data_IF_250473507067
#
_entry.id   IF_250473507067
#
_cell.length_a   1.000
_cell.length_b   1.000
_cell.length_c   1.000
_cell.angle_alpha   90.00
_cell.angle_beta   90.00
_cell.angle_gamma   90.00
#
_symmetry.space_group_name_H-M   'P 1'
#
loop_
_entity.id
_entity.type
_entity.pdbx_description
1 polymer ?
#
# COMPACT_ATOMS: atom_id res chain seq x y z
N UNK A 1 -10.90 6.94 -28.96
CA UNK A 1 -11.74 8.10 -28.86
C UNK A 1 -10.99 8.95 -29.84
N UNK A 2 -12.24 9.46 -30.91
CA UNK A 2 -11.75 10.09 -32.03
C UNK A 2 -11.96 11.76 -31.41
N UNK A 3 -11.68 12.76 -31.24
CA UNK A 3 -11.98 14.33 -31.01
C UNK A 3 -11.75 14.98 -32.22
N UNK A 4 -12.85 15.03 -33.09
CA UNK A 4 -13.05 16.38 -34.11
C UNK A 4 -13.43 17.53 -33.52
N UNK A 5 -12.29 18.52 -33.32
CA UNK A 5 -12.71 20.13 -33.43
C UNK A 5 -12.38 21.05 -35.02
N UNK A 6 -13.94 22.06 -35.41
CA UNK A 6 -13.48 22.38 -36.09
C UNK A 6 -12.11 23.52 -36.42
N UNK A 7 -11.61 22.74 -37.04
CA UNK A 7 -9.91 23.44 -37.19
C UNK A 7 -8.89 22.22 -37.31
N UNK A 8 -8.27 21.94 -38.75
CA UNK A 8 -8.34 20.97 -39.67
C UNK A 8 -6.75 20.43 -38.94
N UNK A 9 -7.05 19.41 -37.45
CA UNK A 9 -5.70 18.57 -37.00
C UNK A 9 -6.83 17.08 -37.16
N UNK A 10 -6.58 16.34 -37.25
CA UNK A 10 -6.69 14.52 -37.07
C UNK A 10 -5.80 13.78 -35.98
N UNK A 11 -6.09 13.45 -35.03
CA UNK A 11 -5.26 13.39 -34.11
C UNK A 11 -5.62 12.00 -33.60
N UNK A 12 -5.12 10.74 -33.44
CA UNK A 12 -5.34 9.33 -33.47
C UNK A 12 -4.04 8.86 -32.65
N UNK A 13 -4.80 8.30 -31.61
CA UNK A 13 -4.14 7.10 -30.31
C UNK A 13 -4.00 5.56 -29.81
N UNK A 14 -2.95 5.12 -30.03
CA UNK A 14 -3.43 3.85 -29.34
C UNK A 14 -2.81 3.30 -28.29
N UNK A 15 -3.18 3.23 -27.45
CA UNK A 15 -2.43 2.49 -26.44
C UNK A 15 -3.02 0.50 -25.87
N UNK A 16 -1.96 0.57 -25.20
CA UNK A 16 -2.09 -1.40 -24.36
C UNK A 16 -1.45 -1.26 -23.58
N UNK A 17 -2.14 -1.94 -22.06
CA UNK A 17 -1.38 -1.95 -20.65
C UNK A 17 -2.29 -3.06 -20.13
N UNK A 18 -1.43 -3.50 -19.51
CA UNK A 18 -1.93 -4.48 -18.52
C UNK A 18 -1.47 -4.54 -17.24
N UNK A 19 -1.91 -4.51 -16.00
CA UNK A 19 -1.58 -4.87 -14.74
C UNK A 19 -2.05 -6.01 -13.61
N UNK A 20 -0.97 -6.61 -13.15
CA UNK A 20 -1.11 -7.55 -12.46
C UNK A 20 -0.80 -7.42 -10.83
N UNK A 21 -1.68 -7.68 -9.89
CA UNK A 21 -1.36 -7.82 -8.83
C UNK A 21 -1.82 -8.96 -7.88
N UNK A 22 -1.48 -8.71 -6.62
CA UNK A 22 -2.08 -9.49 -4.89
C UNK A 22 -1.29 -9.24 -4.04
N UNK A 23 -2.68 -8.58 -3.62
CA UNK A 23 -2.60 -8.02 -1.86
C UNK A 23 -3.66 -9.22 -1.15
N UNK A 24 -2.35 -9.15 0.09
CA UNK A 24 -2.81 -9.16 1.62
C UNK A 24 -2.30 -8.76 2.50
N UNK A 25 -2.38 -7.77 2.78
CA UNK A 25 -1.84 -6.31 3.98
C UNK A 25 -2.87 -6.10 4.50
N UNK A 26 -2.21 -6.07 5.80
CA UNK A 26 -3.16 -5.57 7.08
C UNK A 26 -2.68 -4.48 6.97
N UNK A 27 -4.01 -3.54 6.96
CA UNK A 27 -3.82 -1.78 7.02
C UNK A 27 -3.47 -1.23 7.67
N UNK A 28 -4.79 -1.99 8.89
CA UNK A 28 -4.79 -1.59 10.44
C UNK A 28 -4.75 -2.81 11.20
N UNK A 29 -3.61 -3.02 12.61
CA UNK A 29 -4.11 -4.00 13.33
C UNK A 29 -4.70 -3.92 13.90
N UNK A 30 -5.76 -5.09 14.82
CA UNK A 30 -6.48 -4.76 15.99
C UNK A 30 -5.78 -4.49 17.22
N UNK A 31 -6.06 -3.62 17.96
CA UNK A 31 -5.51 -2.72 19.19
C UNK A 31 -6.60 -2.62 20.13
N UNK A 32 -6.08 -3.15 21.28
CA UNK A 32 -6.72 -2.44 22.91
C UNK A 32 -5.90 -1.80 23.77
N UNK A 33 -5.88 -0.34 23.93
CA UNK A 33 -5.04 0.21 23.90
C UNK A 33 -5.05 1.37 25.20
N UNK A 34 -5.21 1.15 26.53
CA UNK A 34 -5.37 2.76 27.27
C UNK A 34 -4.69 3.55 27.65
N UNK A 35 -4.64 4.86 27.88
CA UNK A 35 -3.69 5.79 29.12
C UNK A 35 -2.91 5.41 29.63
N UNK A 36 -4.22 4.55 30.74
CA UNK A 36 -3.79 4.34 32.09
C UNK A 36 -4.18 2.93 32.68
N UNK A 37 -4.88 2.35 32.11
CA UNK A 37 -4.73 1.24 33.05
C UNK A 37 -5.59 -0.10 31.93
N UNK A 38 -5.08 -1.17 31.64
CA UNK A 38 -5.87 -2.66 30.76
C UNK A 38 -6.06 -3.39 31.82
N UNK A 39 -7.43 -3.81 32.12
CA UNK A 39 -7.59 -5.09 32.57
C UNK A 39 -8.68 -5.60 31.82
N UNK A 40 -7.76 -7.55 31.24
CA UNK A 40 -8.73 -8.00 30.53
C UNK A 40 -8.57 -8.89 31.39
N UNK A 41 -9.87 -9.66 31.71
CA UNK A 41 -10.18 -10.83 32.12
C UNK A 41 -10.90 -12.06 31.17
N UNK A 42 -10.47 -13.35 30.78
CA UNK A 42 -11.03 -13.83 30.08
C UNK A 42 -11.05 -15.44 31.40
N UNK A 43 -12.70 -15.90 30.78
CA UNK A 43 -12.53 -17.00 31.69
C UNK A 43 -11.75 -18.61 30.84
N UNK A 44 -11.78 -18.64 29.69
CA UNK A 44 -11.35 -20.10 28.79
C UNK A 44 -10.21 -19.78 27.55
N UNK A 45 -9.93 -18.64 26.86
CA UNK A 45 -9.25 -19.15 26.18
C UNK A 45 -9.23 -17.19 25.24
N UNK A 46 -7.94 -16.83 25.13
CA UNK A 46 -7.28 -15.94 24.61
C UNK A 46 -6.68 -16.21 23.68
N UNK A 47 -7.24 -15.79 22.48
CA UNK A 47 -6.52 -15.59 20.93
C UNK A 47 -5.73 -14.38 20.33
N UNK A 48 -4.61 -14.52 20.48
CA UNK A 48 -4.20 -12.86 19.68
C UNK A 48 -3.06 -13.12 18.49
N UNK A 49 -3.98 -13.49 17.67
CA UNK A 49 -3.52 -12.97 16.20
C UNK A 49 -2.79 -11.94 15.59
N UNK A 50 -1.96 -11.50 15.17
CA UNK A 50 -1.26 -10.33 15.24
C UNK A 50 -2.03 -9.20 15.39
N UNK A 51 -2.47 -9.13 17.37
CA UNK A 51 -3.50 -8.08 17.73
C UNK A 51 -2.49 -7.58 19.04
N UNK A 52 -2.35 -6.27 19.41
CA UNK A 52 -1.68 -5.60 20.36
C UNK A 52 -2.78 -5.01 21.44
N UNK A 53 -2.44 -5.65 22.57
CA UNK A 53 -3.22 -5.33 23.38
C UNK A 53 -1.89 -4.61 24.62
N UNK A 54 -2.16 -3.22 24.86
CA UNK A 54 -0.84 -2.06 25.85
C UNK A 54 -1.75 -1.25 26.35
N UNK A 55 -0.60 -0.76 27.64
CA UNK A 55 -1.01 0.49 27.99
C UNK A 55 0.17 1.21 28.16
N UNK A 56 -0.45 2.37 27.99
CA UNK A 56 1.22 3.83 27.80
C UNK A 56 1.61 3.85 29.15
N UNK A 57 1.15 3.78 30.28
CA UNK A 57 1.49 3.86 31.23
C UNK A 57 2.13 2.24 32.06
N UNK A 58 2.26 1.53 31.47
CA UNK A 58 2.74 -0.28 31.39
C UNK A 58 1.57 -0.82 32.82
N UNK A 59 0.60 -0.62 33.08
CA UNK A 59 -0.47 -1.09 34.26
C UNK A 59 -1.17 -1.73 33.33
N UNK A 60 -1.34 -3.01 32.71
CA UNK A 60 -1.97 -3.62 31.81
C UNK A 60 -2.08 -5.06 32.54
N UNK A 61 -3.24 -5.85 32.93
CA UNK A 61 -3.81 -7.27 33.13
C UNK A 61 -4.10 -7.92 31.76
N UNK A 62 -3.60 -9.16 32.04
CA UNK A 62 -4.32 -9.85 30.87
C UNK A 62 -4.68 -11.43 31.52
N UNK A 63 -5.25 -11.55 32.42
CA UNK A 63 -5.67 -12.77 32.85
C UNK A 63 -7.02 -13.90 32.69
N UNK A 64 -6.32 -14.95 31.47
CA UNK A 64 -6.52 -15.83 30.65
C UNK A 64 -6.39 -17.42 31.26
N UNK A 65 -7.43 -18.55 30.93
CA UNK A 65 -6.97 -19.66 30.85
C UNK A 65 -5.88 -20.40 30.60
N UNK A 66 -6.32 -20.12 28.58
CA UNK A 66 -5.19 -20.44 28.40
C UNK A 66 -4.81 -19.51 26.83
N UNK A 67 -3.55 -19.07 26.49
CA UNK A 67 -3.54 -18.16 26.06
C UNK A 67 -2.52 -18.61 24.52
N UNK A 68 -2.97 -18.40 23.44
CA UNK A 68 -2.26 -18.57 22.19
C UNK A 68 -2.61 -17.28 21.07
N UNK A 69 -1.25 -17.06 20.42
CA UNK A 69 -0.66 -16.06 19.40
C UNK A 69 -0.13 -16.40 18.18
N UNK A 70 -0.16 -15.73 16.96
CA UNK A 70 0.77 -16.06 15.87
C UNK A 70 0.38 -14.69 15.29
N UNK A 71 2.03 -14.75 14.62
CA UNK A 71 2.16 -13.04 13.37
C UNK A 71 1.65 -13.70 12.51
N UNK A 72 1.03 -12.83 11.78
CA UNK A 72 0.26 -12.48 10.62
C UNK A 72 1.28 -11.76 9.52
N UNK A 73 1.63 -12.88 8.42
CA UNK A 73 2.23 -12.31 7.31
C UNK A 73 1.68 -11.63 6.02
N UNK A 74 1.96 -10.17 6.12
CA UNK A 74 1.04 -9.82 4.58
C UNK A 74 2.29 -9.71 3.79
N UNK A 75 1.59 -9.41 2.48
CA UNK A 75 2.15 -8.83 1.11
C UNK A 75 1.19 -8.01 0.43
N UNK A 76 1.96 -7.04 -0.22
CA UNK A 76 1.60 -6.61 -1.17
C UNK A 76 2.20 -6.16 -2.99
N UNK A 77 2.18 -6.88 -3.65
CA UNK A 77 2.85 -6.88 -5.12
C UNK A 77 2.18 -6.95 -6.34
N UNK A 78 2.27 -5.65 -6.96
CA UNK A 78 1.69 -5.50 -8.29
C UNK A 78 2.93 -4.95 -9.02
N UNK A 79 2.38 -5.15 -10.80
CA UNK A 79 2.79 -4.97 -11.57
C UNK A 79 2.24 -4.38 -12.52
N UNK A 80 2.49 -3.41 -13.28
CA UNK A 80 1.80 -2.44 -14.39
C UNK A 80 3.22 -2.10 -15.17
N UNK A 81 2.27 -2.26 -16.76
CA UNK A 81 3.02 -1.25 -18.04
C UNK A 81 1.90 -0.82 -18.90
N UNK A 82 2.11 0.33 -19.42
CA UNK A 82 1.66 0.98 -20.28
C UNK A 82 2.09 1.81 -21.07
N UNK A 83 1.70 1.31 -22.75
CA UNK A 83 2.25 2.01 -23.53
C UNK A 83 1.52 3.00 -24.72
N UNK A 84 1.35 3.98 -25.16
CA UNK A 84 0.65 4.93 -25.79
C UNK A 84 1.59 5.06 -27.24
N UNK A 85 0.92 5.56 -28.29
CA UNK A 85 1.56 5.96 -29.17
C UNK A 85 0.47 6.64 -29.84
N UNK A 86 0.82 8.18 -30.13
CA UNK A 86 -0.22 9.22 -30.59
C UNK A 86 0.28 9.81 -31.98
N UNK A 87 -0.21 10.21 -32.99
CA UNK A 87 0.27 10.82 -34.15
C UNK A 87 -1.10 11.97 -34.56
N UNK A 88 -0.09 12.77 -34.73
CA UNK A 88 -1.06 13.97 -35.44
C UNK A 88 -0.86 14.64 -36.65
N UNK A 89 -2.00 14.89 -37.58
CA UNK A 89 -1.70 15.77 -38.96
C UNK A 89 -2.17 16.72 -38.84
N UNK A 90 -1.42 17.55 -39.13
CA UNK A 90 -2.10 19.15 -39.01
C UNK A 90 -2.15 19.97 -40.76
N UNK A 91 -3.28 19.52 -41.75
CA UNK A 91 -3.14 20.11 -43.13
C UNK A 91 -3.88 21.54 -43.34
N UNK A 92 -2.96 22.42 -43.23
CA UNK A 92 -3.80 24.03 -43.65
C UNK A 92 -3.04 25.14 -43.24
N UNK A 93 -2.24 25.94 -44.46
CA UNK A 93 -2.19 26.86 -44.33
C UNK A 93 -3.23 28.07 -44.08
N UNK A 94 -2.63 28.35 -42.83
CA UNK A 94 -3.07 30.35 -42.50
C UNK A 94 -5.06 30.28 -42.27
N UNK A 95 -5.20 30.60 -41.25
CA UNK A 95 -6.11 31.70 -40.61
C UNK A 95 -6.11 31.62 -38.64
N UNK A 96 -5.53 33.20 -38.29
CA UNK A 96 -6.09 33.43 -37.42
C UNK A 96 -5.41 32.59 -35.63
N UNK A 97 -4.40 32.99 -35.33
CA UNK A 97 -4.08 32.55 -33.80
C UNK A 97 -4.97 33.32 -32.41
N UNK A 98 -4.93 32.14 -32.33
CA UNK A 98 -5.92 32.59 -30.62
C UNK A 98 -4.69 32.54 -29.64
N UNK A 99 -5.08 33.68 -28.93
CA UNK A 99 -3.50 34.11 -28.17
C UNK A 99 -3.66 33.94 -27.08
N UNK A 100 -4.45 32.75 -26.48
CA UNK A 100 -3.97 31.91 -25.66
C UNK A 100 -3.14 30.36 -25.58
N UNK A 101 -2.69 30.69 -27.36
CA UNK A 101 -1.88 29.30 -27.61
C UNK A 101 -0.48 30.13 -28.13
N UNK A 102 -0.42 31.29 -27.33
CA UNK A 102 1.42 31.80 -27.84
C UNK A 102 2.63 31.34 -27.14
N UNK A 103 3.27 30.46 -27.35
CA UNK A 103 4.20 29.82 -26.46
C UNK A 103 5.10 28.04 -27.17
N UNK A 104 4.37 27.65 -27.91
CA UNK A 104 4.70 26.08 -28.73
C UNK A 104 4.97 26.33 -30.01
N UNK A 105 6.06 26.37 -30.88
CA UNK A 105 6.36 26.06 -32.24
C UNK A 105 6.34 26.59 -33.18
N UNK A 106 6.71 27.31 -34.14
CA UNK A 106 6.20 27.85 -35.71
C UNK A 106 5.87 26.43 -36.20
N UNK A 107 4.43 26.86 -36.80
CA UNK A 107 4.21 26.13 -38.41
C UNK A 107 4.57 24.87 -38.86
N UNK A 108 3.39 24.11 -38.70
CA UNK A 108 3.40 22.65 -39.73
C UNK A 108 4.37 21.72 -39.54
N UNK A 109 3.73 20.91 -37.97
CA UNK A 109 5.01 19.86 -38.25
C UNK A 109 3.77 18.71 -37.59
N UNK A 110 3.99 17.50 -38.53
CA UNK A 110 3.65 16.52 -38.10
C UNK A 110 4.32 15.77 -37.07
N UNK A 111 3.44 15.95 -35.83
CA UNK A 111 3.82 15.19 -34.58
C UNK A 111 3.65 13.78 -33.95
N UNK A 112 4.57 13.11 -33.62
CA UNK A 112 4.38 11.80 -33.01
C UNK A 112 4.57 11.88 -31.44
N UNK A 113 4.28 10.66 -30.73
CA UNK A 113 4.29 10.85 -29.37
C UNK A 113 4.35 9.81 -28.82
N UNK A 114 4.99 9.27 -27.94
CA UNK A 114 5.30 7.90 -27.36
C UNK A 114 5.06 7.85 -25.69
N UNK A 115 4.24 7.66 -25.67
CA UNK A 115 3.84 7.66 -23.90
C UNK A 115 4.23 6.14 -23.04
N UNK A 116 4.72 5.76 -22.34
CA UNK A 116 5.07 4.47 -21.41
C UNK A 116 4.71 4.52 -20.25
N UNK A 117 4.58 3.96 -19.27
CA UNK A 117 4.97 3.35 -17.75
C UNK A 117 5.42 2.43 -17.44
N UNK A 118 5.79 1.80 -16.70
CA UNK A 118 6.49 0.49 -15.96
C UNK A 118 6.26 0.75 -14.35
N UNK A 119 5.37 0.29 -13.68
CA UNK A 119 5.26 0.05 -12.22
C UNK A 119 5.15 -1.40 -11.60
N UNK A 120 6.47 -1.51 -10.42
CA UNK A 120 6.46 -2.58 -10.00
C UNK A 120 6.54 -2.25 -8.20
N UNK A 121 5.77 -2.81 -7.45
CA UNK A 121 5.62 -2.56 -6.15
C UNK A 121 5.53 -4.30 -5.44
N UNK A 122 6.90 -3.95 -4.26
CA UNK A 122 6.72 -5.71 -3.47
C UNK A 122 7.18 -5.10 -2.39
N UNK A 123 5.99 -5.39 -1.82
CA UNK A 123 6.36 -5.01 -0.09
C UNK A 123 5.61 -6.35 0.56
N UNK A 124 6.41 -6.22 1.82
CA UNK A 124 5.73 -7.37 2.80
C UNK A 124 5.73 -6.66 4.11
N UNK A 125 5.31 -7.41 5.02
CA UNK A 125 5.00 -7.32 6.49
C UNK A 125 5.20 -8.24 7.52
N UNK A 126 5.32 -8.00 8.59
CA UNK A 126 5.08 -8.62 9.97
C UNK A 126 4.03 -8.13 11.30
N UNK A 127 2.86 -8.83 10.98
CA UNK A 127 2.11 -8.01 12.08
C UNK A 127 2.32 -8.97 13.73
N UNK A 128 2.75 -8.77 14.86
CA UNK A 128 2.76 -9.49 15.92
C UNK A 128 1.77 -10.09 16.72
N UNK A 129 1.60 -10.86 16.97
CA UNK A 129 0.98 -10.96 18.40
C UNK A 129 1.55 -10.29 19.58
N UNK A 130 0.99 -9.32 19.77
CA UNK A 130 1.88 -8.43 20.85
C UNK A 130 1.02 -7.47 22.08
N UNK A 131 1.17 -8.17 23.52
CA UNK A 131 1.32 -7.91 24.53
C UNK A 131 2.16 -6.92 25.43
N UNK A 132 1.40 -5.45 25.34
CA UNK A 132 2.87 -4.18 25.90
C UNK A 132 3.07 -4.83 27.57
N UNK A 133 3.87 -3.86 27.87
CA UNK A 133 4.31 -4.07 29.39
C UNK A 133 3.33 -4.42 30.80
N UNK A 134 3.17 -5.23 31.57
CA UNK A 134 2.52 -5.51 32.13
C UNK A 134 2.00 -6.79 32.66
N UNK A 135 1.30 -7.20 33.31
CA UNK A 135 0.81 -8.66 33.92
C UNK A 135 0.35 -9.71 32.55
N UNK A 136 1.00 -10.33 32.69
CA UNK A 136 0.15 -12.00 31.66
C UNK A 136 -0.20 -13.08 32.38
N UNK A 137 -1.01 -13.23 32.68
CA UNK A 137 -1.13 -14.49 33.82
C UNK A 137 -2.33 -15.18 33.17
N UNK A 138 -2.11 -16.78 32.58
CA UNK A 138 -2.03 -17.71 32.00
C UNK A 138 -2.65 -18.86 33.01
N UNK A 139 -3.68 -18.97 33.63
CA UNK A 139 -3.47 -19.87 34.98
C UNK A 139 -3.73 -21.33 34.35
N UNK A 140 -3.62 -21.90 33.23
CA UNK A 140 -3.47 -23.34 33.08
C UNK A 140 -2.11 -23.87 32.84
N UNK A 141 -1.16 -22.52 33.30
CA UNK A 141 0.53 -22.71 32.88
C UNK A 141 0.66 -23.32 34.36
N UNK A 142 0.99 -25.02 34.58
CA UNK A 142 1.63 -25.28 35.60
C UNK A 142 2.72 -26.30 35.11
N UNK A 143 3.04 -26.59 36.09
CA UNK A 143 4.09 -27.51 35.84
C UNK A 143 5.80 -26.76 35.24
N UNK A 144 5.88 -25.66 34.78
CA UNK A 144 6.72 -25.48 34.22
C UNK A 144 6.56 -25.23 32.57
N UNK A 145 5.80 -24.80 32.37
CA UNK A 145 4.85 -24.59 31.06
C UNK A 145 4.51 -22.96 31.11
N UNK A 146 5.41 -22.12 29.94
CA UNK A 146 5.38 -20.87 30.02
C UNK A 146 4.36 -20.41 28.51
N UNK A 147 3.45 -20.33 28.42
CA UNK A 147 2.10 -20.23 27.27
C UNK A 147 2.53 -18.87 26.81
N UNK A 148 3.72 -17.70 27.60
CA UNK A 148 4.01 -16.61 27.39
C UNK A 148 5.40 -16.48 26.35
N UNK A 149 5.76 -17.60 26.26
CA UNK A 149 7.56 -17.82 25.91
C UNK A 149 7.20 -17.46 24.30
N UNK A 150 7.61 -16.70 24.22
CA UNK A 150 7.52 -16.27 22.49
C UNK A 150 7.04 -14.86 22.23
N UNK A 151 6.16 -14.83 22.84
CA UNK A 151 4.68 -13.98 23.16
C UNK A 151 5.77 -11.95 22.76
N UNK A 152 5.30 -11.77 21.85
CA UNK A 152 6.20 -10.71 21.68
C UNK A 152 5.94 -9.11 22.35
N UNK A 153 6.67 -8.53 23.32
CA UNK A 153 6.41 -7.69 24.62
C UNK A 153 6.87 -6.30 23.79
N UNK A 154 7.30 -6.06 22.65
CA UNK A 154 8.01 -4.97 22.73
C UNK A 154 6.50 -4.06 21.38
N UNK A 155 6.12 -3.36 21.68
CA UNK A 155 4.69 -2.52 21.13
C UNK A 155 5.30 -1.81 20.11
N UNK A 156 6.41 -1.60 19.90
CA UNK A 156 6.79 -0.75 18.78
C UNK A 156 7.21 -1.99 17.57
N UNK A 157 7.27 -3.09 18.06
CA UNK A 157 7.45 -4.33 16.88
C UNK A 157 6.29 -4.92 16.84
N UNK A 158 5.19 -4.37 17.59
CA UNK A 158 3.57 -4.81 16.98
C UNK A 158 3.60 -5.07 15.44
N UNK A 159 4.31 -4.22 14.65
CA UNK A 159 3.92 -4.43 13.13
C UNK A 159 5.22 -3.33 12.57
N UNK A 160 5.46 -4.41 11.55
CA UNK A 160 6.88 -4.53 10.91
C UNK A 160 6.82 -4.30 9.41
N UNK A 161 6.96 -4.01 8.83
CA UNK A 161 7.60 -3.51 7.32
C UNK A 161 8.61 -4.00 6.99
N UNK A 162 8.53 -5.31 6.73
CA UNK A 162 10.11 -6.20 6.08
C UNK A 162 11.02 -5.74 4.86
N UNK A 163 10.08 -5.43 3.84
CA UNK A 163 10.49 -5.44 2.86
C UNK A 163 9.49 -3.69 2.35
N UNK A 164 10.07 -2.95 1.26
CA UNK A 164 9.40 -1.67 1.03
C UNK A 164 9.78 -1.30 -0.55
N UNK A 165 9.50 -2.19 -1.19
CA UNK A 165 10.60 -1.53 -2.36
C UNK A 165 9.44 -1.43 -3.45
N UNK A 166 9.37 0.05 -4.20
CA UNK A 166 8.19 0.54 -5.41
C UNK A 166 9.34 1.24 -6.51
N UNK A 167 8.82 0.87 -7.81
CA UNK A 167 9.57 1.43 -8.57
C UNK A 167 8.63 1.97 -9.91
N UNK A 168 8.86 3.24 -9.70
CA UNK A 168 8.06 3.54 -11.28
C UNK A 168 9.11 4.18 -12.55
N UNK A 169 8.92 3.88 -13.57
CA UNK A 169 9.52 4.44 -14.37
C UNK A 169 8.71 4.70 -15.59
N UNK A 170 8.66 6.50 -15.61
CA UNK A 170 7.45 6.65 -16.88
C UNK A 170 8.42 7.27 -18.34
N UNK A 171 8.47 7.22 -19.51
CA UNK A 171 8.81 7.01 -20.58
C UNK A 171 8.26 8.01 -21.71
N UNK A 172 8.48 9.30 -22.24
CA UNK A 172 7.73 10.57 -22.91
C UNK A 172 8.66 10.80 -23.77
N UNK A 173 8.50 10.32 -25.17
CA UNK A 173 9.01 10.96 -26.41
C UNK A 173 8.30 11.95 -27.26
N UNK A 174 8.12 12.62 -27.74
CA UNK A 174 7.39 13.76 -28.84
C UNK A 174 8.38 14.07 -29.69
N UNK A 175 8.16 14.71 -30.88
CA UNK A 175 8.66 15.15 -32.32
C UNK A 175 7.79 16.25 -32.50
#
# INVERSE_FOLDING_TARGET
TVVVGFGGSVSGSVGYGQTNGSKNWIEEQTRITAKDKVDIRTENHTQLDGALIASDSGNLKLDTNTLGYSDIAGKDKEHGYYLNVGGSYGTGSSTTQDPSQVGKGGNQKNGWSVEGWNYNKDREQIVRGTVGAGDVVVRSDTGGKDSTAGLNRDVDKAYEITRDDEHRTDVYVTK
#
